data_IF_853874423819
#
_entry.id   IF_853874423819
#
_cell.length_a   1.000
_cell.length_b   1.000
_cell.length_c   1.000
_cell.angle_alpha   90.00
_cell.angle_beta   90.00
_cell.angle_gamma   90.00
#
_symmetry.space_group_name_H-M   'P 1'
#
loop_
_entity.id
_entity.type
_entity.pdbx_description
1 polymer ?
#
# COMPACT_ATOMS: atom_id res chain seq x y z
N UNK A 1 -15.20 -8.78 12.65
CA UNK A 1 -15.29 -7.81 12.21
C UNK A 1 -16.36 -6.96 11.85
N UNK A 2 -16.63 -6.16 12.56
CA UNK A 2 -17.92 -5.59 12.40
C UNK A 2 -17.89 -4.23 11.46
N UNK A 3 -18.61 -4.75 10.46
CA UNK A 3 -18.81 -3.51 9.57
C UNK A 3 -19.59 -2.83 9.86
N UNK A 4 -19.45 -1.46 9.59
CA UNK A 4 -20.90 -0.15 9.25
C UNK A 4 -21.35 -0.05 8.36
N UNK A 5 -22.77 0.00 7.83
CA UNK A 5 -23.35 -0.03 6.96
C UNK A 5 -23.08 1.33 6.36
N UNK A 6 -22.84 2.25 6.12
CA UNK A 6 -22.16 3.43 5.98
C UNK A 6 -20.90 3.28 5.33
N UNK A 7 -20.04 1.90 5.13
CA UNK A 7 -18.87 1.82 4.19
C UNK A 7 -17.71 2.56 5.05
N UNK A 8 -17.34 2.77 6.35
CA UNK A 8 -16.39 3.21 6.96
C UNK A 8 -16.13 1.78 7.56
N UNK A 9 -14.35 2.03 7.47
CA UNK A 9 -14.11 0.46 8.34
C UNK A 9 -13.26 1.14 9.79
N UNK A 10 -14.55 1.08 10.80
CA UNK A 10 -14.16 1.07 12.16
C UNK A 10 -13.03 1.09 12.93
N UNK A 11 -11.93 0.62 12.11
CA UNK A 11 -10.84 0.07 12.82
C UNK A 11 -10.05 -0.06 11.57
N UNK A 12 -8.88 1.16 11.23
CA UNK A 12 -7.88 1.17 10.16
C UNK A 12 -6.45 -0.17 11.00
N UNK A 13 -6.21 -0.93 10.58
CA UNK A 13 -5.25 -1.89 10.86
C UNK A 13 -4.05 -1.50 9.89
N UNK A 14 -2.89 -1.07 10.73
CA UNK A 14 -1.66 -0.92 9.89
C UNK A 14 -0.79 -1.75 9.61
N UNK A 15 -1.11 -2.94 8.77
CA UNK A 15 0.10 -3.44 8.68
C UNK A 15 1.10 -2.81 8.28
N UNK A 16 2.14 -3.16 8.65
CA UNK A 16 3.51 -2.68 8.14
C UNK A 16 4.14 -4.28 7.97
N UNK A 17 4.83 -4.03 7.17
CA UNK A 17 5.98 -5.47 6.88
C UNK A 17 7.15 -4.84 6.06
N UNK A 18 8.46 -5.12 6.43
CA UNK A 18 9.43 -4.99 5.16
C UNK A 18 9.46 -5.98 4.38
N UNK A 19 9.72 -5.87 3.34
CA UNK A 19 10.37 -6.26 1.80
C UNK A 19 12.05 -5.63 1.59
N UNK A 20 12.23 -6.19 0.07
CA UNK A 20 13.22 -5.94 -0.46
C UNK A 20 12.17 -5.95 -1.89
N UNK A 21 13.28 -4.58 -2.77
CA UNK A 21 12.64 -3.96 -3.56
C UNK A 21 14.37 -3.84 -4.51
N UNK A 22 14.63 -5.03 -5.86
CA UNK A 22 15.91 -4.98 -5.99
C UNK A 22 17.51 -5.14 -5.01
N UNK A 23 17.23 -5.98 -3.99
CA UNK A 23 18.13 -5.89 -3.02
C UNK A 23 17.86 -4.59 -2.06
N UNK A 24 17.12 -3.91 -2.30
CA UNK A 24 16.96 -2.46 -1.44
C UNK A 24 15.33 -2.56 -0.58
N UNK A 25 15.77 -2.27 1.05
CA UNK A 25 14.91 -2.13 2.00
C UNK A 25 13.64 -1.35 2.01
N UNK A 26 12.68 -1.69 2.02
CA UNK A 26 11.40 -0.45 1.81
C UNK A 26 10.29 -1.62 3.17
N UNK A 27 9.60 -0.85 3.64
CA UNK A 27 8.57 -0.37 4.49
C UNK A 27 7.29 -0.27 3.77
N UNK A 28 6.77 -1.58 3.37
CA UNK A 28 5.24 -1.67 3.02
C UNK A 28 4.36 -1.40 4.29
N UNK A 29 3.85 -0.42 4.04
CA UNK A 29 2.11 0.07 5.07
C UNK A 29 0.84 -0.14 4.43
N UNK A 30 -0.27 -0.80 5.16
CA UNK A 30 -1.37 -0.19 4.22
C UNK A 30 -1.76 0.62 5.36
N UNK A 31 -2.81 1.61 4.82
CA UNK A 31 -3.75 2.67 5.51
C UNK A 31 -4.79 2.86 4.50
N UNK A 32 -5.95 2.22 5.25
CA UNK A 32 -7.60 2.61 4.75
C UNK A 32 -7.66 2.27 3.33
N UNK A 33 -7.08 0.92 3.14
CA UNK A 33 -6.99 0.29 1.74
C UNK A 33 -5.64 0.74 0.52
N UNK A 34 -4.92 1.64 0.99
CA UNK A 34 -3.63 2.59 0.07
C UNK A 34 -2.50 1.61 0.78
N UNK A 35 -2.05 1.11 0.03
CA UNK A 35 -0.78 0.50 -0.21
C UNK A 35 0.20 2.04 0.01
N UNK A 36 1.60 2.21 0.90
CA UNK A 36 2.14 3.01 1.14
C UNK A 36 3.69 2.46 0.76
N UNK A 37 4.57 2.63 0.15
CA UNK A 37 6.31 2.46 0.26
C UNK A 37 6.65 3.44 0.77
N UNK A 38 7.58 3.11 1.92
CA UNK A 38 8.77 3.86 2.19
C UNK A 38 9.92 3.37 2.28
N UNK A 39 11.15 4.07 1.99
CA UNK A 39 12.35 3.88 1.97
C UNK A 39 13.23 3.84 3.37
N UNK A 40 13.87 2.39 3.88
CA UNK A 40 13.77 2.25 4.88
C UNK A 40 15.50 3.12 5.42
N UNK A 41 16.39 3.19 4.41
CA UNK A 41 17.68 3.94 4.29
C UNK A 41 17.42 5.04 3.15
N UNK A 42 18.54 4.92 3.45
CA UNK A 42 19.18 6.63 2.60
C UNK A 42 19.56 5.88 0.70
N UNK A 43 20.08 4.27 1.02
CA UNK A 43 20.33 3.74 -0.56
C UNK A 43 19.14 3.47 -1.06
N UNK A 44 18.11 2.99 -0.48
CA UNK A 44 16.61 2.69 -1.11
C UNK A 44 16.17 4.36 -1.38
N UNK A 45 16.30 5.32 -0.41
CA UNK A 45 15.51 6.83 -0.69
C UNK A 45 16.13 6.82 -2.04
N UNK A 46 17.39 6.80 -2.09
CA UNK A 46 18.20 7.45 -3.63
C UNK A 46 17.38 6.68 -4.74
N UNK A 47 17.32 4.89 -4.58
CA UNK A 47 16.93 4.29 -5.27
C UNK A 47 15.22 4.78 -5.67
N UNK A 48 14.68 4.97 -4.90
CA UNK A 48 13.22 5.36 -4.96
C UNK A 48 13.35 6.70 -5.44
N UNK A 49 13.88 7.51 -5.50
CA UNK A 49 14.04 8.82 -6.37
C UNK A 49 14.08 8.35 -7.70
N UNK A 50 15.20 7.99 -7.99
CA UNK A 50 15.51 7.50 -9.14
C UNK A 50 14.79 6.92 -10.22
N UNK A 51 13.67 6.13 -9.68
CA UNK A 51 13.06 4.97 -10.13
C UNK A 51 10.98 6.00 -9.95
N UNK A 52 11.19 6.86 -9.19
CA UNK A 52 9.83 7.62 -8.60
C UNK A 52 8.77 7.17 -9.75
N UNK A 53 8.58 7.43 -11.22
CA UNK A 53 7.74 7.13 -11.58
C UNK A 53 7.35 5.63 -12.11
N UNK A 54 8.24 4.99 -12.19
CA UNK A 54 8.14 3.60 -11.95
C UNK A 54 7.22 3.22 -10.55
N UNK A 55 7.50 3.52 -9.55
CA UNK A 55 7.03 3.22 -8.47
C UNK A 55 5.90 3.51 -8.37
N UNK A 56 5.39 4.81 -8.45
CA UNK A 56 4.38 5.59 -8.44
C UNK A 56 3.02 4.62 -9.86
N UNK A 57 3.75 4.29 -11.00
CA UNK A 57 2.62 3.23 -12.02
C UNK A 57 2.14 2.03 -11.37
N UNK A 58 3.10 1.44 -10.71
CA UNK A 58 2.80 0.43 -9.82
C UNK A 58 2.11 0.13 -8.47
N UNK A 59 2.16 1.08 -7.85
CA UNK A 59 1.47 1.66 -6.47
C UNK A 59 -0.01 1.98 -6.86
N UNK A 60 0.06 2.76 -8.07
CA UNK A 60 -1.19 3.11 -8.51
C UNK A 60 -2.49 1.99 -9.16
N UNK A 61 -1.55 0.82 -9.81
CA UNK A 61 -2.07 -0.27 -10.10
C UNK A 61 -2.34 -1.51 -9.10
N UNK A 62 -1.60 -1.25 -7.82
CA UNK A 62 -1.87 -2.19 -7.07
C UNK A 62 -2.86 -1.50 -6.18
N UNK A 63 -2.89 -0.51 -6.00
CA UNK A 63 -4.32 0.62 -4.81
C UNK A 63 -5.74 0.76 -5.89
N UNK A 64 -5.34 0.24 -7.60
CA UNK A 64 -6.79 -0.08 -8.30
C UNK A 64 -7.18 -1.70 -7.13
N UNK A 65 -6.13 -2.51 -7.66
CA UNK A 65 -6.55 -3.78 -7.15
C UNK A 65 -7.20 -4.28 -5.98
N UNK A 66 -6.58 -3.39 -4.73
CA UNK A 66 -6.84 -3.62 -3.58
C UNK A 66 -8.12 -2.77 -3.14
N UNK A 67 -8.32 -1.91 -4.01
CA UNK A 67 -10.12 -1.10 -3.40
C UNK A 67 -10.83 -1.20 -4.32
N UNK A 68 -10.62 -2.25 -5.52
CA UNK A 68 -11.58 -3.23 -6.57
C UNK A 68 -11.77 -4.48 -5.71
N UNK A 69 -10.98 -5.21 -5.54
CA UNK A 69 -11.12 -6.09 -4.06
C UNK A 69 -11.89 -5.96 -3.18
N UNK A 70 -12.09 -4.84 -2.67
CA UNK A 70 -12.47 -4.32 -1.09
C UNK A 70 -13.81 -3.94 -1.64
N UNK A 71 -13.78 -3.13 -2.63
CA UNK A 71 -15.62 -3.18 -3.10
C UNK A 71 -16.33 -4.51 -3.72
N UNK A 72 -15.46 -5.31 -4.51
CA UNK A 72 -16.34 -6.18 -4.83
C UNK A 72 -16.58 -7.60 -3.17
N UNK A 73 -16.42 -7.36 -2.26
CA UNK A 73 -16.31 -7.94 -1.24
C UNK A 73 -17.31 -7.02 -0.36
N UNK A 74 -17.34 -5.93 -0.32
CA UNK A 74 -18.49 -4.91 0.09
C UNK A 74 -20.29 -4.82 -0.15
N UNK A 75 -19.86 -4.86 -1.78
CA UNK A 75 -21.44 -4.51 -2.44
C UNK A 75 -21.98 -6.24 -2.57
N UNK A 76 -21.56 -7.08 -1.97
CA UNK A 76 -22.31 -8.63 -2.13
C UNK A 76 -22.37 -8.76 -0.50
#
# INVERSE_FOLDING_TARGET
>A
MEYKPDGTFKQIVLLTKQCTINDYPFDLSLKGGLLKITASNYESKTYLNTNEEEFQNALTNINRDIIGKLTDNILF
#
